data_IF_653643066626
#
_entry.id   IF_653643066626
#
_cell.length_a   1.000
_cell.length_b   1.000
_cell.length_c   1.000
_cell.angle_alpha   90.00
_cell.angle_beta   90.00
_cell.angle_gamma   90.00
#
_symmetry.space_group_name_H-M   'P 1'
#
loop_
_entity.id
_entity.type
_entity.pdbx_description
1 polymer ?
2 non-polymer ?
3 non-polymer ?
4 non-polymer ?
5 non-polymer ?
6 water ?
#
# COMPACT_ATOMS: atom_id res chain seq x y z
N UNK A 22 -2.73 -19.73 33.96
CA UNK A 22 -2.36 -18.83 32.86
C UNK A 22 -2.80 -19.40 31.51
N UNK A 23 -2.75 -18.56 30.47
CA UNK A 23 -3.09 -18.97 29.12
C UNK A 23 -1.94 -18.65 28.18
N UNK A 24 -1.82 -19.44 27.12
CA UNK A 24 -0.83 -19.18 26.11
C UNK A 24 -1.23 -17.92 25.33
N UNK A 25 -0.25 -17.26 24.74
CA UNK A 25 -0.55 -16.05 23.99
C UNK A 25 -1.42 -16.33 22.77
N UNK A 26 -2.20 -15.32 22.38
CA UNK A 26 -2.81 -15.27 21.06
C UNK A 26 -2.07 -14.25 20.20
N UNK A 27 -1.86 -14.58 18.93
CA UNK A 27 -0.88 -13.89 18.10
C UNK A 27 -1.52 -13.54 16.79
N UNK A 28 -1.35 -12.29 16.35
CA UNK A 28 -1.99 -11.79 15.15
C UNK A 28 -0.97 -11.11 14.26
N UNK A 29 -1.14 -11.26 12.96
CA UNK A 29 -0.36 -10.47 12.01
C UNK A 29 -0.96 -9.08 11.91
N UNK A 30 -0.10 -8.06 11.85
CA UNK A 30 -0.53 -6.70 11.57
C UNK A 30 0.18 -6.25 10.30
N UNK A 31 -0.57 -5.75 9.33
CA UNK A 31 0.01 -5.21 8.11
C UNK A 31 -0.23 -3.70 8.03
N UNK A 32 0.73 -2.97 7.47
CA UNK A 32 0.58 -1.54 7.24
C UNK A 32 1.09 -1.18 5.86
N UNK A 33 0.37 -0.32 5.15
CA UNK A 33 1.00 0.27 3.97
C UNK A 33 1.44 1.71 4.22
N UNK A 34 1.74 2.04 5.48
CA UNK A 34 2.43 3.30 5.82
C UNK A 34 3.51 3.00 6.84
N UNK A 35 4.77 3.18 6.43
CA UNK A 35 5.87 3.11 7.39
C UNK A 35 5.75 4.20 8.43
N UNK A 36 5.29 5.40 8.04
CA UNK A 36 5.14 6.49 9.00
C UNK A 36 4.20 6.11 10.14
N UNK A 37 3.12 5.41 9.82
CA UNK A 37 2.21 4.96 10.87
C UNK A 37 2.93 4.01 11.84
N UNK A 38 3.76 3.12 11.30
CA UNK A 38 4.54 2.21 12.17
C UNK A 38 5.48 3.01 13.06
N UNK A 39 6.17 4.00 12.47
CA UNK A 39 7.06 4.86 13.24
C UNK A 39 6.31 5.50 14.41
N UNK A 40 5.14 6.07 14.12
CA UNK A 40 4.33 6.68 15.16
C UNK A 40 3.95 5.67 16.23
N UNK A 41 3.57 4.46 15.79
CA UNK A 41 3.24 3.38 16.74
C UNK A 41 4.40 3.07 17.67
N UNK A 42 5.61 2.97 17.12
CA UNK A 42 6.78 2.64 17.95
C UNK A 42 7.07 3.76 18.92
N UNK A 43 6.89 5.01 18.47
CA UNK A 43 7.25 6.15 19.30
C UNK A 43 6.27 6.32 20.46
N UNK A 44 4.99 6.09 20.23
CA UNK A 44 3.97 6.42 21.22
C UNK A 44 3.20 5.22 21.75
N UNK A 45 3.53 4.00 21.32
CA UNK A 45 2.95 2.78 21.87
C UNK A 45 1.42 2.76 21.75
N UNK A 46 0.93 2.99 20.52
CA UNK A 46 -0.50 2.95 20.18
C UNK A 46 -0.65 2.38 18.78
N UNK A 47 -1.84 1.82 18.51
CA UNK A 47 -2.17 1.33 17.18
C UNK A 47 -3.68 1.41 16.95
N UNK A 48 -4.07 1.18 15.71
CA UNK A 48 -5.45 1.17 15.25
C UNK A 48 -5.52 0.27 14.04
N UNK A 49 -6.60 -0.52 13.92
CA UNK A 49 -6.76 -1.37 12.73
C UNK A 49 -8.00 -0.92 11.94
N UNK A 50 -8.48 -1.76 11.03
CA UNK A 50 -9.77 -1.50 10.39
C UNK A 50 -10.89 -1.68 11.42
N UNK A 51 -12.11 -1.35 11.02
CA UNK A 51 -13.26 -1.64 11.87
C UNK A 51 -13.32 -3.11 12.23
N UNK A 52 -13.29 -4.00 11.23
CA UNK A 52 -13.38 -5.42 11.55
C UNK A 52 -12.13 -5.92 12.24
N UNK A 53 -10.96 -5.34 11.92
CA UNK A 53 -9.75 -5.73 12.60
C UNK A 53 -9.73 -5.31 14.05
N UNK A 54 -10.20 -4.10 14.35
CA UNK A 54 -10.33 -3.65 15.73
C UNK A 54 -11.26 -4.57 16.51
N UNK A 55 -12.39 -4.93 15.92
CA UNK A 55 -13.32 -5.85 16.57
C UNK A 55 -12.66 -7.18 16.87
N UNK A 56 -11.92 -7.72 15.91
CA UNK A 56 -11.24 -9.00 16.10
C UNK A 56 -10.24 -8.94 17.25
N UNK A 57 -9.40 -7.90 17.27
CA UNK A 57 -8.41 -7.77 18.34
C UNK A 57 -9.09 -7.49 19.68
N UNK A 58 -10.15 -6.69 19.66
CA UNK A 58 -10.85 -6.37 20.92
C UNK A 58 -11.45 -7.65 21.52
N UNK A 59 -12.06 -8.49 20.69
CA UNK A 59 -12.60 -9.74 21.19
C UNK A 59 -11.52 -10.59 21.83
N UNK A 60 -10.37 -10.73 21.16
CA UNK A 60 -9.30 -11.57 21.69
C UNK A 60 -8.76 -10.99 23.00
N UNK A 61 -8.48 -9.70 23.03
CA UNK A 61 -7.94 -9.08 24.24
C UNK A 61 -8.86 -9.28 25.42
N UNK A 62 -10.16 -9.03 25.22
CA UNK A 62 -11.12 -9.13 26.32
C UNK A 62 -11.31 -10.58 26.76
N UNK A 63 -11.32 -11.52 25.82
CA UNK A 63 -11.50 -12.92 26.21
C UNK A 63 -10.26 -13.47 26.90
N UNK A 64 -9.08 -12.88 26.67
CA UNK A 64 -7.92 -13.30 27.44
C UNK A 64 -8.07 -12.92 28.91
N UNK A 65 -8.76 -11.82 29.18
CA UNK A 65 -9.08 -11.39 30.54
C UNK A 65 -7.82 -11.27 31.40
N UNK A 66 -6.72 -10.83 30.77
CA UNK A 66 -5.48 -10.58 31.46
C UNK A 66 -4.66 -11.78 31.87
N UNK A 67 -5.07 -13.00 31.48
CA UNK A 67 -4.38 -14.22 31.92
C UNK A 67 -3.35 -14.72 30.90
N UNK A 68 -3.02 -13.90 29.90
CA UNK A 68 -1.99 -14.19 28.93
C UNK A 68 -1.98 -13.07 27.90
N UNK A 69 -0.91 -12.97 27.12
CA UNK A 69 -0.75 -11.82 26.22
C UNK A 69 -1.43 -11.99 24.86
N UNK A 70 -1.69 -10.84 24.23
CA UNK A 70 -2.03 -10.77 22.81
C UNK A 70 -0.83 -10.14 22.10
N UNK A 71 -0.18 -10.90 21.23
CA UNK A 71 1.01 -10.43 20.52
C UNK A 71 0.62 -10.01 19.10
N UNK A 72 1.33 -9.00 18.60
CA UNK A 72 1.11 -8.44 17.26
C UNK A 72 2.43 -8.48 16.50
N UNK A 73 2.42 -9.12 15.34
CA UNK A 73 3.63 -9.27 14.52
C UNK A 73 3.51 -8.34 13.33
N UNK A 74 4.30 -7.27 13.32
CA UNK A 74 4.08 -6.17 12.36
C UNK A 74 4.89 -6.38 11.10
N UNK A 75 4.32 -5.99 9.96
CA UNK A 75 5.01 -6.11 8.68
C UNK A 75 4.47 -5.02 7.74
N UNK A 76 5.37 -4.28 7.09
CA UNK A 76 4.98 -3.25 6.12
C UNK A 76 4.77 -3.90 4.76
N UNK A 77 3.62 -3.62 4.13
CA UNK A 77 3.33 -4.12 2.80
C UNK A 77 4.48 -3.85 1.85
N UNK A 78 4.86 -4.85 1.08
CA UNK A 78 5.89 -4.70 0.07
C UNK A 78 7.31 -4.56 0.59
N UNK A 79 7.51 -4.58 1.91
CA UNK A 79 8.86 -4.43 2.44
C UNK A 79 9.66 -5.72 2.35
N UNK A 80 8.99 -6.86 2.25
CA UNK A 80 9.68 -8.15 2.27
C UNK A 80 10.23 -8.55 3.61
N UNK A 81 9.83 -7.89 4.69
CA UNK A 81 10.31 -8.28 6.01
C UNK A 81 9.27 -7.93 7.07
N UNK A 82 9.37 -8.62 8.21
CA UNK A 82 8.65 -8.22 9.40
C UNK A 82 9.52 -7.21 10.13
N UNK A 83 8.90 -6.31 10.90
CA UNK A 83 9.65 -5.23 11.52
C UNK A 83 9.61 -5.21 13.04
N UNK A 84 8.88 -6.12 13.69
CA UNK A 84 8.96 -6.22 15.13
C UNK A 84 7.69 -6.80 15.73
N UNK A 85 7.64 -6.79 17.07
CA UNK A 85 6.62 -7.48 17.85
C UNK A 85 6.13 -6.53 18.95
N UNK A 86 4.83 -6.38 19.09
CA UNK A 86 4.25 -5.61 20.18
C UNK A 86 3.19 -6.45 20.86
N UNK A 87 2.92 -6.13 22.12
CA UNK A 87 1.81 -6.69 22.87
C UNK A 87 0.68 -5.67 22.96
N UNK A 88 -0.56 -6.14 22.75
CA UNK A 88 -1.76 -5.33 23.01
C UNK A 88 -1.87 -5.05 24.51
N UNK A 89 -2.07 -3.78 24.86
CA UNK A 89 -2.08 -3.38 26.26
C UNK A 89 -3.38 -2.69 26.69
N UNK A 90 -4.42 -2.71 25.87
CA UNK A 90 -5.72 -2.16 26.25
C UNK A 90 -6.78 -2.69 25.31
N UNK A 91 -8.04 -2.55 25.75
CA UNK A 91 -9.16 -2.77 24.84
C UNK A 91 -9.21 -1.64 23.81
N UNK A 92 -10.05 -1.83 22.79
CA UNK A 92 -10.16 -0.83 21.74
C UNK A 92 -11.07 0.30 22.20
N UNK A 93 -10.61 1.53 22.05
CA UNK A 93 -11.43 2.72 22.26
C UNK A 93 -11.85 3.22 20.88
N UNK A 94 -13.15 3.19 20.61
CA UNK A 94 -13.59 3.45 19.25
C UNK A 94 -13.79 4.93 18.95
N UNK A 95 -13.73 5.79 19.96
CA UNK A 95 -14.05 7.22 19.79
C UNK A 95 -12.85 8.01 20.27
N UNK A 96 -11.91 8.28 19.37
CA UNK A 96 -10.68 9.00 19.70
C UNK A 96 -10.41 10.06 18.64
N UNK A 97 -9.37 10.86 18.90
CA UNK A 97 -9.00 11.95 18.01
C UNK A 97 -8.91 11.50 16.55
N UNK A 98 -9.58 12.24 15.67
CA UNK A 98 -9.54 11.91 14.24
C UNK A 98 -8.26 12.42 13.59
N UNK A 99 -7.93 11.81 12.44
CA UNK A 99 -6.87 12.30 11.56
C UNK A 99 -5.45 12.23 12.08
N UNK A 100 -5.16 11.31 13.02
CA UNK A 100 -3.82 11.23 13.59
C UNK A 100 -2.90 10.28 12.82
N UNK A 101 -3.43 9.47 11.90
CA UNK A 101 -2.62 8.53 11.13
C UNK A 101 -2.40 9.07 9.72
N UNK A 102 -1.76 8.26 8.87
CA UNK A 102 -1.46 8.70 7.51
C UNK A 102 -2.74 8.99 6.73
N UNK A 103 -3.84 8.35 7.12
CA UNK A 103 -5.09 8.51 6.40
C UNK A 103 -6.21 8.54 7.43
N UNK A 104 -7.29 9.26 7.09
CA UNK A 104 -8.40 9.41 8.03
C UNK A 104 -9.16 8.12 8.28
N UNK A 105 -9.10 7.14 7.36
CA UNK A 105 -9.92 5.94 7.50
C UNK A 105 -9.55 5.09 8.71
N UNK A 106 -8.39 5.32 9.34
CA UNK A 106 -8.00 4.56 10.52
C UNK A 106 -8.58 5.23 11.76
N UNK A 107 -9.59 4.58 12.38
CA UNK A 107 -10.38 5.18 13.46
C UNK A 107 -10.33 4.33 14.72
N UNK A 108 -10.24 4.99 15.88
CA UNK A 108 -10.14 4.30 17.15
C UNK A 108 -8.69 4.15 17.54
N UNK A 109 -8.47 3.52 18.69
CA UNK A 109 -7.14 3.40 19.25
C UNK A 109 -7.08 2.30 20.29
N UNK A 110 -5.93 1.64 20.39
CA UNK A 110 -5.64 0.82 21.56
C UNK A 110 -4.16 0.96 21.88
N UNK A 111 -3.83 0.72 23.14
CA UNK A 111 -2.43 0.80 23.57
C UNK A 111 -1.71 -0.48 23.18
N UNK A 112 -0.41 -0.33 22.90
CA UNK A 112 0.48 -1.47 22.69
C UNK A 112 1.76 -1.21 23.47
N UNK A 113 2.57 -2.25 23.61
CA UNK A 113 3.93 -2.11 24.10
C UNK A 113 4.81 -2.82 23.10
N UNK A 114 5.62 -2.07 22.36
CA UNK A 114 6.54 -2.74 21.45
C UNK A 114 7.58 -3.49 22.28
N UNK A 115 7.72 -4.79 22.01
CA UNK A 115 8.65 -5.62 22.76
C UNK A 115 10.05 -5.53 22.17
N UNK A 116 10.17 -5.67 20.85
CA UNK A 116 11.40 -5.29 20.18
C UNK A 116 11.13 -4.93 18.73
N UNK A 117 12.04 -4.14 18.17
CA UNK A 117 11.96 -3.60 16.83
C UNK A 117 13.16 -4.15 16.08
N UNK A 118 12.91 -4.97 15.05
CA UNK A 118 14.02 -5.46 14.24
C UNK A 118 13.46 -6.06 12.96
N UNK A 119 14.22 -5.89 11.87
CA UNK A 119 13.81 -6.38 10.57
C UNK A 119 14.23 -7.83 10.41
N UNK A 120 13.30 -8.67 9.97
CA UNK A 120 13.55 -10.08 9.71
C UNK A 120 13.02 -10.40 8.32
N UNK A 121 13.86 -10.90 7.41
CA UNK A 121 13.40 -11.13 6.03
C UNK A 121 12.33 -12.20 5.96
N UNK A 122 11.35 -11.99 5.06
CA UNK A 122 10.31 -13.00 4.86
C UNK A 122 10.89 -14.35 4.51
N UNK A 123 12.08 -14.38 3.91
CA UNK A 123 12.70 -15.65 3.54
C UNK A 123 12.91 -16.55 4.75
N UNK A 124 13.06 -15.97 5.94
CA UNK A 124 13.26 -16.74 7.17
C UNK A 124 11.97 -17.36 7.69
N UNK A 125 10.82 -16.87 7.24
CA UNK A 125 9.53 -17.26 7.79
C UNK A 125 8.61 -17.93 6.78
N UNK A 126 8.94 -17.89 5.50
CA UNK A 126 7.96 -18.24 4.46
C UNK A 126 7.62 -19.73 4.44
N UNK A 127 8.39 -20.58 5.12
CA UNK A 127 8.10 -22.01 5.16
C UNK A 127 7.18 -22.39 6.31
N UNK A 128 6.83 -21.44 7.18
CA UNK A 128 5.81 -21.61 8.20
C UNK A 128 4.44 -21.38 7.59
N UNK A 129 3.58 -22.41 7.61
CA UNK A 129 2.28 -22.34 6.96
C UNK A 129 1.17 -22.36 8.00
N UNK A 130 0.04 -21.70 7.70
CA UNK A 130 -1.05 -21.56 8.67
C UNK A 130 -2.20 -22.51 8.31
N UNK A 131 -2.43 -23.51 9.18
CA UNK A 131 -3.49 -24.49 8.93
C UNK A 131 -4.88 -23.88 9.02
N UNK A 132 -5.03 -22.72 9.66
CA UNK A 132 -6.29 -22.00 9.69
C UNK A 132 -6.45 -21.01 8.54
N UNK A 133 -5.46 -20.90 7.65
CA UNK A 133 -5.56 -20.03 6.47
C UNK A 133 -5.18 -20.81 5.23
N UNK A 134 -5.79 -21.99 5.03
CA UNK A 134 -5.60 -22.78 3.81
C UNK A 134 -4.15 -23.21 3.62
N UNK A 135 -3.42 -23.40 4.73
CA UNK A 135 -1.99 -23.75 4.72
C UNK A 135 -1.16 -22.77 3.88
N UNK A 136 -1.60 -21.52 3.79
CA UNK A 136 -0.77 -20.49 3.17
C UNK A 136 0.42 -20.11 4.06
N UNK A 137 1.53 -19.66 3.47
CA UNK A 137 2.66 -19.17 4.28
C UNK A 137 2.24 -18.02 5.17
N UNK A 138 2.86 -17.96 6.35
CA UNK A 138 2.54 -16.88 7.28
C UNK A 138 2.87 -15.51 6.66
N UNK A 139 3.85 -15.48 5.77
CA UNK A 139 4.27 -14.24 5.10
C UNK A 139 3.27 -13.76 4.04
N UNK A 140 2.24 -14.54 3.73
CA UNK A 140 1.18 -14.14 2.81
C UNK A 140 -0.11 -13.75 3.54
N UNK A 141 -0.01 -13.40 4.82
CA UNK A 141 -1.18 -13.13 5.63
C UNK A 141 -1.69 -11.71 5.39
N UNK A 142 -2.96 -11.52 5.71
CA UNK A 142 -3.64 -10.24 5.70
C UNK A 142 -3.65 -9.65 7.13
N UNK A 143 -3.93 -8.36 7.20
CA UNK A 143 -4.06 -7.69 8.50
C UNK A 143 -5.02 -8.42 9.44
N UNK A 144 -4.56 -8.63 10.67
CA UNK A 144 -5.24 -9.31 11.79
C UNK A 144 -5.55 -10.79 11.51
N UNK A 145 -4.82 -11.39 10.56
CA UNK A 145 -4.78 -12.85 10.47
C UNK A 145 -4.27 -13.42 11.80
N UNK A 146 -5.06 -14.28 12.44
CA UNK A 146 -4.58 -14.94 13.65
C UNK A 146 -3.67 -16.11 13.31
N UNK A 147 -2.71 -16.37 14.17
CA UNK A 147 -1.68 -17.39 13.98
C UNK A 147 -1.90 -18.52 14.98
N UNK A 148 -1.94 -19.79 14.54
CA UNK A 148 -2.06 -20.88 15.52
C UNK A 148 -0.87 -20.87 16.46
N UNK A 149 -1.11 -21.25 17.72
CA UNK A 149 -0.10 -21.14 18.77
C UNK A 149 1.24 -21.73 18.37
N UNK A 150 1.23 -22.98 17.87
CA UNK A 150 2.49 -23.66 17.58
C UNK A 150 3.23 -22.98 16.44
N UNK A 151 2.51 -22.39 15.49
CA UNK A 151 3.20 -21.66 14.43
C UNK A 151 3.70 -20.32 14.94
N UNK A 152 2.93 -19.68 15.81
CA UNK A 152 3.35 -18.41 16.40
C UNK A 152 4.64 -18.58 17.19
N UNK A 153 4.76 -19.66 17.98
CA UNK A 153 6.01 -19.96 18.66
C UNK A 153 7.16 -20.09 17.67
N UNK A 154 6.93 -20.79 16.57
CA UNK A 154 7.99 -20.96 15.58
C UNK A 154 8.40 -19.62 14.99
N UNK A 155 7.41 -18.77 14.68
CA UNK A 155 7.70 -17.45 14.10
C UNK A 155 8.43 -16.58 15.10
N UNK A 156 7.94 -16.52 16.34
CA UNK A 156 8.57 -15.68 17.33
C UNK A 156 10.01 -16.11 17.63
N UNK A 157 10.28 -17.42 17.70
CA UNK A 157 11.65 -17.85 17.94
C UNK A 157 12.57 -17.48 16.78
N UNK A 158 12.09 -17.62 15.54
CA UNK A 158 12.89 -17.22 14.38
C UNK A 158 13.17 -15.72 14.42
N UNK A 159 12.15 -14.91 14.71
CA UNK A 159 12.32 -13.47 14.74
C UNK A 159 13.27 -13.07 15.87
N UNK A 160 13.08 -13.66 17.05
CA UNK A 160 13.91 -13.32 18.20
C UNK A 160 15.37 -13.61 17.95
N UNK A 161 15.68 -14.71 17.24
CA UNK A 161 17.07 -15.14 17.11
C UNK A 161 17.71 -14.77 15.78
N UNK A 162 16.97 -14.18 14.85
CA UNK A 162 17.57 -13.81 13.57
C UNK A 162 18.73 -12.83 13.77
N UNK A 163 19.85 -13.07 13.08
CA UNK A 163 20.99 -12.17 13.14
C UNK A 163 21.36 -11.70 11.74
N UNK A 164 21.50 -10.39 11.57
CA UNK A 164 21.94 -9.80 10.31
C UNK A 164 23.38 -10.18 10.00
N UNK B 10 -23.54 13.46 -28.23
CA UNK B 10 -22.48 14.42 -27.97
C UNK B 10 -21.90 14.22 -26.57
N UNK B 11 -20.67 14.69 -26.36
CA UNK B 11 -20.01 14.53 -25.07
C UNK B 11 -20.64 15.42 -24.00
N UNK B 12 -20.54 14.96 -22.75
CA UNK B 12 -20.93 15.79 -21.62
C UNK B 12 -19.82 16.00 -20.60
N UNK B 13 -18.78 15.16 -20.60
CA UNK B 13 -17.69 15.33 -19.66
C UNK B 13 -16.77 16.45 -20.07
N UNK B 14 -16.48 17.35 -19.12
CA UNK B 14 -15.50 18.39 -19.35
C UNK B 14 -14.10 17.87 -19.68
N UNK B 15 -13.81 16.62 -19.32
CA UNK B 15 -12.51 16.06 -19.70
C UNK B 15 -12.26 16.12 -21.20
N UNK B 16 -13.34 16.11 -22.01
CA UNK B 16 -13.15 16.14 -23.46
C UNK B 16 -12.35 17.35 -23.89
N UNK B 17 -12.40 18.43 -23.11
CA UNK B 17 -11.58 19.60 -23.43
C UNK B 17 -10.10 19.23 -23.43
N UNK B 18 -9.68 18.47 -22.41
CA UNK B 18 -8.29 18.04 -22.30
C UNK B 18 -7.95 16.94 -23.29
N UNK B 19 -8.93 16.16 -23.76
CA UNK B 19 -8.63 15.09 -24.70
C UNK B 19 -8.15 15.63 -26.04
N UNK B 20 -8.49 16.88 -26.38
CA UNK B 20 -8.02 17.47 -27.62
C UNK B 20 -6.51 17.62 -27.65
N UNK B 21 -5.87 17.69 -26.48
CA UNK B 21 -4.42 17.74 -26.37
C UNK B 21 -3.80 16.36 -26.16
N UNK B 22 -4.60 15.30 -26.22
CA UNK B 22 -4.12 13.96 -25.87
C UNK B 22 -4.35 12.97 -27.02
N UNK B 23 -4.62 13.45 -28.23
CA UNK B 23 -4.73 12.55 -29.38
C UNK B 23 -3.51 11.66 -29.53
N UNK B 24 -2.35 12.12 -29.04
CA UNK B 24 -1.12 11.33 -29.05
C UNK B 24 -0.70 10.88 -27.65
N UNK B 25 -1.60 10.91 -26.67
CA UNK B 25 -1.21 10.61 -25.31
C UNK B 25 -0.88 9.15 -25.05
N UNK B 26 -0.22 8.89 -23.91
CA UNK B 26 -0.01 7.53 -23.44
C UNK B 26 -0.26 7.50 -21.95
N UNK B 27 -0.88 6.43 -21.46
CA UNK B 27 -1.39 6.36 -20.09
C UNK B 27 -0.93 5.07 -19.44
N UNK B 28 -0.41 5.16 -18.21
CA UNK B 28 0.09 4.00 -17.50
C UNK B 28 -0.54 3.89 -16.11
N UNK B 29 -0.72 2.65 -15.64
CA UNK B 29 -1.08 2.42 -14.25
C UNK B 29 0.18 2.52 -13.41
N UNK B 30 0.09 3.16 -12.24
CA UNK B 30 1.14 3.11 -11.23
C UNK B 30 0.56 2.44 -9.99
N UNK B 31 1.23 1.38 -9.53
CA UNK B 31 0.86 0.71 -8.28
C UNK B 31 1.93 1.02 -7.24
N UNK B 32 1.50 1.40 -6.03
CA UNK B 32 2.46 1.67 -4.96
C UNK B 32 2.15 0.78 -3.77
N UNK B 33 3.17 0.13 -3.21
CA UNK B 33 2.93 -0.57 -1.96
C UNK B 33 2.72 0.39 -0.80
N UNK B 34 3.10 1.66 -0.96
CA UNK B 34 3.24 2.59 0.16
C UNK B 34 2.34 3.80 -0.02
N UNK B 35 1.49 4.05 0.96
CA UNK B 35 0.74 5.30 1.00
C UNK B 35 1.65 6.49 1.27
N UNK B 36 2.72 6.27 2.06
CA UNK B 36 3.69 7.33 2.31
C UNK B 36 4.29 7.85 1.01
N UNK B 37 4.64 6.94 0.09
CA UNK B 37 5.23 7.37 -1.17
C UNK B 37 4.25 8.23 -1.97
N UNK B 38 2.95 7.88 -1.92
CA UNK B 38 1.95 8.72 -2.58
C UNK B 38 1.98 10.13 -2.01
N UNK B 39 1.95 10.23 -0.67
CA UNK B 39 1.95 11.57 -0.07
C UNK B 39 3.22 12.34 -0.44
N UNK B 40 4.37 11.67 -0.47
CA UNK B 40 5.61 12.36 -0.82
C UNK B 40 5.59 12.81 -2.28
N UNK B 41 5.03 11.99 -3.17
CA UNK B 41 4.88 12.38 -4.58
C UNK B 41 4.01 13.62 -4.74
N UNK B 42 2.87 13.64 -4.05
CA UNK B 42 1.98 14.81 -4.13
C UNK B 42 2.70 16.04 -3.61
N UNK B 43 3.44 15.89 -2.51
CA UNK B 43 4.09 17.03 -1.87
C UNK B 43 5.21 17.62 -2.74
N UNK B 44 6.04 16.78 -3.35
CA UNK B 44 7.22 17.24 -4.06
C UNK B 44 7.14 17.08 -5.57
N UNK B 45 6.03 16.56 -6.09
CA UNK B 45 5.86 16.37 -7.54
C UNK B 45 7.00 15.59 -8.17
N UNK B 46 7.27 14.41 -7.61
CA UNK B 46 8.27 13.50 -8.15
C UNK B 46 7.77 12.07 -8.00
N UNK B 47 8.36 11.17 -8.79
CA UNK B 47 8.09 9.75 -8.67
C UNK B 47 9.33 8.98 -9.11
N UNK B 48 9.29 7.68 -8.84
CA UNK B 48 10.31 6.74 -9.26
C UNK B 48 9.64 5.38 -9.31
N UNK B 49 9.94 4.58 -10.34
CA UNK B 49 9.38 3.24 -10.45
C UNK B 49 10.48 2.21 -10.22
N UNK B 50 10.20 0.96 -10.58
CA UNK B 50 11.24 -0.04 -10.56
C UNK B 50 12.20 0.23 -11.70
N UNK B 51 13.21 -0.63 -11.84
CA UNK B 51 14.11 -0.49 -12.97
C UNK B 51 13.38 -0.72 -14.30
N UNK B 52 12.65 -1.82 -14.42
CA UNK B 52 11.96 -2.05 -15.70
C UNK B 52 10.82 -1.05 -15.88
N UNK B 53 10.16 -0.66 -14.78
CA UNK B 53 9.13 0.37 -14.87
C UNK B 53 9.69 1.71 -15.35
N UNK B 54 10.82 2.14 -14.77
CA UNK B 54 11.46 3.38 -15.21
C UNK B 54 11.81 3.35 -16.69
N UNK B 55 12.35 2.25 -17.18
CA UNK B 55 12.70 2.17 -18.60
C UNK B 55 11.46 2.34 -19.48
N UNK B 56 10.35 1.70 -19.08
CA UNK B 56 9.12 1.78 -19.86
C UNK B 56 8.61 3.21 -19.92
N UNK B 57 8.52 3.86 -18.75
CA UNK B 57 8.02 5.23 -18.71
C UNK B 57 8.95 6.19 -19.43
N UNK B 58 10.27 6.03 -19.23
CA UNK B 58 11.26 6.88 -19.89
C UNK B 58 11.15 6.76 -21.41
N UNK B 59 11.07 5.53 -21.92
CA UNK B 59 10.89 5.31 -23.35
C UNK B 59 9.64 6.02 -23.87
N UNK B 60 8.52 5.87 -23.15
CA UNK B 60 7.27 6.51 -23.57
C UNK B 60 7.39 8.03 -23.54
N UNK B 61 7.98 8.57 -22.48
CA UNK B 61 8.14 10.01 -22.39
C UNK B 61 9.02 10.55 -23.51
N UNK B 62 10.14 9.88 -23.79
CA UNK B 62 11.10 10.42 -24.74
C UNK B 62 10.61 10.28 -26.17
N UNK B 63 10.03 9.13 -26.51
CA UNK B 63 9.47 8.97 -27.85
C UNK B 63 8.27 9.88 -28.08
N UNK B 64 7.60 10.31 -27.01
CA UNK B 64 6.52 11.27 -27.13
C UNK B 64 7.04 12.61 -27.63
N UNK B 65 8.25 12.99 -27.20
CA UNK B 65 8.93 14.20 -27.65
C UNK B 65 8.04 15.43 -27.50
N UNK B 66 7.28 15.48 -26.41
CA UNK B 66 6.41 16.61 -26.15
C UNK B 66 5.25 16.80 -27.12
N UNK B 67 4.93 15.80 -27.94
CA UNK B 67 3.77 15.87 -28.84
C UNK B 67 2.47 15.47 -28.15
N UNK B 68 2.53 15.06 -26.88
CA UNK B 68 1.34 14.71 -26.13
C UNK B 68 1.73 14.38 -24.70
N UNK B 69 0.76 14.16 -23.82
CA UNK B 69 1.08 13.87 -22.42
C UNK B 69 1.26 12.38 -22.15
N UNK B 70 2.04 12.09 -21.10
CA UNK B 70 2.07 10.78 -20.49
C UNK B 70 1.38 10.93 -19.14
N UNK B 71 0.25 10.25 -18.97
CA UNK B 71 -0.51 10.32 -17.74
C UNK B 71 -0.30 9.04 -16.92
N UNK B 72 -0.37 9.20 -15.60
CA UNK B 72 -0.11 8.12 -14.64
C UNK B 72 -1.34 8.02 -13.73
N UNK B 73 -1.93 6.83 -13.66
CA UNK B 73 -3.10 6.57 -12.82
C UNK B 73 -2.64 5.78 -11.60
N UNK B 74 -2.71 6.39 -10.40
CA UNK B 74 -2.08 5.84 -9.20
C UNK B 74 -3.07 5.05 -8.34
N UNK B 75 -2.57 3.95 -7.75
CA UNK B 75 -3.37 3.13 -6.85
C UNK B 75 -2.43 2.44 -5.88
N UNK B 76 -2.75 2.50 -4.57
CA UNK B 76 -1.98 1.77 -3.55
C UNK B 76 -2.46 0.33 -3.51
N UNK B 77 -1.52 -0.61 -3.63
CA UNK B 77 -1.82 -2.04 -3.59
C UNK B 77 -2.63 -2.40 -2.35
N UNK B 78 -3.74 -3.11 -2.57
CA UNK B 78 -4.60 -3.52 -1.47
C UNK B 78 -5.54 -2.45 -0.95
N UNK B 79 -5.48 -1.23 -1.46
CA UNK B 79 -6.32 -0.17 -0.89
C UNK B 79 -7.76 -0.22 -1.38
N UNK B 80 -8.04 -0.90 -2.49
CA UNK B 80 -9.39 -0.91 -3.00
C UNK B 80 -9.82 0.31 -3.78
N UNK B 81 -8.91 1.25 -4.06
CA UNK B 81 -9.29 2.40 -4.89
C UNK B 81 -8.06 2.96 -5.60
N UNK B 82 -8.31 3.79 -6.61
CA UNK B 82 -7.30 4.66 -7.18
C UNK B 82 -7.24 5.94 -6.35
N UNK B 83 -6.06 6.56 -6.29
CA UNK B 83 -5.90 7.74 -5.45
C UNK B 83 -5.62 9.01 -6.23
N UNK B 84 -5.45 8.94 -7.54
CA UNK B 84 -5.33 10.15 -8.32
C UNK B 84 -4.62 9.94 -9.65
N UNK B 85 -4.29 11.07 -10.27
CA UNK B 85 -3.76 11.11 -11.63
C UNK B 85 -2.68 12.19 -11.68
N UNK B 86 -1.57 11.88 -12.33
CA UNK B 86 -0.53 12.88 -12.53
C UNK B 86 -0.03 12.78 -13.96
N UNK B 87 0.58 13.85 -14.44
CA UNK B 87 1.27 13.85 -15.72
C UNK B 87 2.77 13.74 -15.48
N UNK B 88 3.40 12.88 -16.27
CA UNK B 88 4.86 12.79 -16.25
C UNK B 88 5.45 14.06 -16.86
N UNK B 89 6.38 14.72 -16.16
CA UNK B 89 6.85 16.02 -16.59
C UNK B 89 8.36 16.08 -16.86
N UNK B 90 9.05 14.93 -16.87
CA UNK B 90 10.47 14.91 -17.22
C UNK B 90 10.87 13.49 -17.57
N UNK B 91 12.01 13.37 -18.23
CA UNK B 91 12.61 12.06 -18.42
C UNK B 91 13.16 11.55 -17.08
N UNK B 92 13.59 10.30 -17.07
CA UNK B 92 14.07 9.68 -15.83
C UNK B 92 15.54 10.03 -15.63
N UNK B 93 15.85 10.57 -14.46
CA UNK B 93 17.24 10.75 -14.01
C UNK B 93 17.60 9.54 -13.16
N UNK B 94 18.48 8.68 -13.65
CA UNK B 94 18.71 7.43 -12.94
C UNK B 94 19.70 7.57 -11.79
N UNK B 95 20.36 8.71 -11.62
CA UNK B 95 21.44 8.81 -10.64
C UNK B 95 21.08 9.96 -9.69
N UNK B 96 20.31 9.65 -8.64
CA UNK B 96 19.85 10.66 -7.69
C UNK B 96 19.97 10.09 -6.28
N UNK B 97 19.77 10.96 -5.31
CA UNK B 97 19.89 10.60 -3.90
C UNK B 97 19.10 9.33 -3.57
N UNK B 98 19.74 8.40 -2.88
CA UNK B 98 19.07 7.17 -2.49
C UNK B 98 18.28 7.35 -1.19
N UNK B 99 17.38 6.40 -0.94
CA UNK B 99 16.69 6.32 0.33
C UNK B 99 15.66 7.39 0.64
N UNK B 100 15.15 8.12 -0.37
CA UNK B 100 14.16 9.15 -0.06
C UNK B 100 12.74 8.60 0.04
N UNK B 101 12.50 7.38 -0.42
CA UNK B 101 11.19 6.77 -0.39
C UNK B 101 11.10 5.77 0.79
N UNK B 102 9.97 5.08 0.89
CA UNK B 102 9.75 4.21 2.05
C UNK B 102 10.76 3.06 2.09
N UNK B 103 10.98 2.42 0.96
CA UNK B 103 12.01 1.38 0.81
C UNK B 103 13.19 1.92 0.02
N UNK B 104 14.36 1.35 0.27
CA UNK B 104 15.60 1.83 -0.36
C UNK B 104 15.88 1.17 -1.71
N UNK B 105 14.91 0.49 -2.31
CA UNK B 105 15.12 -0.24 -3.55
C UNK B 105 15.00 0.62 -4.81
N UNK B 106 14.58 1.88 -4.69
CA UNK B 106 14.32 2.73 -5.84
C UNK B 106 15.57 3.49 -6.27
N UNK B 107 15.81 3.51 -7.59
CA UNK B 107 16.98 4.18 -8.16
C UNK B 107 16.50 5.17 -9.22
N UNK B 108 16.58 6.45 -8.93
CA UNK B 108 16.25 7.49 -9.89
C UNK B 108 15.05 8.33 -9.46
N UNK B 109 14.66 9.24 -10.37
CA UNK B 109 13.64 10.21 -10.07
C UNK B 109 13.16 10.80 -11.39
N UNK B 110 11.85 11.11 -11.47
CA UNK B 110 11.36 11.94 -12.55
C UNK B 110 10.28 12.86 -12.01
N UNK B 111 10.07 13.98 -12.69
CA UNK B 111 9.09 14.95 -12.25
C UNK B 111 7.70 14.52 -12.66
N UNK B 112 6.70 14.86 -11.86
CA UNK B 112 5.29 14.67 -12.21
C UNK B 112 4.54 15.94 -11.82
N UNK B 113 3.32 16.07 -12.34
CA UNK B 113 2.42 17.14 -11.91
C UNK B 113 1.08 16.49 -11.61
N UNK B 114 0.67 16.51 -10.35
CA UNK B 114 -0.58 15.86 -9.98
C UNK B 114 -1.75 16.70 -10.45
N UNK B 115 -2.73 16.04 -11.06
CA UNK B 115 -3.89 16.67 -11.69
C UNK B 115 -5.15 16.41 -10.88
N UNK B 116 -5.35 15.16 -10.46
CA UNK B 116 -6.43 14.77 -9.55
C UNK B 116 -5.81 14.12 -8.33
N UNK B 117 -6.24 14.54 -7.15
CA UNK B 117 -5.99 13.82 -5.91
C UNK B 117 -7.36 13.49 -5.33
N UNK B 118 -7.81 12.25 -5.50
CA UNK B 118 -9.13 11.86 -5.00
C UNK B 118 -9.23 10.35 -5.03
N UNK B 119 -9.96 9.80 -4.05
CA UNK B 119 -10.18 8.36 -4.00
C UNK B 119 -11.36 7.96 -4.88
N UNK B 120 -11.11 7.00 -5.76
CA UNK B 120 -12.13 6.47 -6.67
C UNK B 120 -12.19 4.97 -6.44
N UNK B 121 -13.28 4.44 -5.88
CA UNK B 121 -13.31 3.02 -5.54
C UNK B 121 -13.14 2.17 -6.80
N UNK B 122 -12.51 1.00 -6.63
CA UNK B 122 -12.30 0.11 -7.76
C UNK B 122 -13.62 -0.29 -8.39
N UNK B 123 -14.71 -0.29 -7.62
CA UNK B 123 -16.02 -0.67 -8.16
C UNK B 123 -16.46 0.26 -9.28
N UNK B 124 -15.97 1.50 -9.29
CA UNK B 124 -16.35 2.43 -10.35
C UNK B 124 -15.60 2.15 -11.65
N UNK B 125 -14.49 1.40 -11.59
CA UNK B 125 -13.60 1.23 -12.73
C UNK B 125 -13.46 -0.20 -13.20
N UNK B 126 -13.90 -1.19 -12.42
CA UNK B 126 -13.55 -2.57 -12.71
C UNK B 126 -14.22 -3.10 -13.97
N UNK B 127 -15.23 -2.40 -14.49
CA UNK B 127 -15.88 -2.81 -15.72
C UNK B 127 -15.04 -2.52 -16.95
N UNK B 128 -14.06 -1.63 -16.85
CA UNK B 128 -13.19 -1.29 -17.97
C UNK B 128 -12.08 -2.33 -18.07
N UNK B 129 -11.96 -3.00 -19.20
CA UNK B 129 -11.01 -4.09 -19.37
C UNK B 129 -9.92 -3.74 -20.38
N UNK B 130 -8.71 -4.29 -20.19
CA UNK B 130 -7.56 -3.97 -21.03
C UNK B 130 -7.31 -5.07 -22.05
N UNK B 131 -7.59 -4.77 -23.34
CA UNK B 131 -7.37 -5.77 -24.39
C UNK B 131 -5.91 -6.17 -24.51
N UNK B 132 -4.98 -5.34 -24.07
CA UNK B 132 -3.56 -5.69 -24.10
C UNK B 132 -3.09 -6.41 -22.84
N UNK B 133 -3.97 -6.59 -21.85
CA UNK B 133 -3.65 -7.40 -20.68
C UNK B 133 -4.72 -8.48 -20.50
N UNK B 134 -4.87 -9.31 -21.54
CA UNK B 134 -5.74 -10.49 -21.50
C UNK B 134 -7.16 -10.18 -21.04
N UNK B 135 -7.66 -8.99 -21.41
CA UNK B 135 -9.05 -8.61 -21.14
C UNK B 135 -9.32 -8.52 -19.63
N UNK B 136 -8.25 -8.35 -18.81
CA UNK B 136 -8.42 -8.20 -17.37
C UNK B 136 -8.91 -6.80 -17.02
N UNK B 137 -9.65 -6.67 -15.91
CA UNK B 137 -10.08 -5.35 -15.48
C UNK B 137 -8.88 -4.44 -15.25
N UNK B 138 -9.07 -3.15 -15.56
CA UNK B 138 -7.99 -2.17 -15.35
C UNK B 138 -7.60 -2.11 -13.88
N UNK B 139 -8.54 -2.44 -12.99
CA UNK B 139 -8.29 -2.46 -11.55
C UNK B 139 -7.44 -3.65 -11.13
N UNK B 140 -7.16 -4.61 -12.02
CA UNK B 140 -6.29 -5.73 -11.71
C UNK B 140 -4.90 -5.60 -12.35
N UNK B 141 -4.48 -4.38 -12.67
CA UNK B 141 -3.20 -4.14 -13.36
C UNK B 141 -2.04 -4.16 -12.37
N UNK B 142 -0.85 -4.45 -12.90
CA UNK B 142 0.41 -4.29 -12.19
C UNK B 142 1.04 -2.95 -12.52
N UNK B 143 2.12 -2.64 -11.81
CA UNK B 143 2.83 -1.37 -11.95
C UNK B 143 3.33 -1.18 -13.38
N UNK B 144 3.10 0.02 -13.92
CA UNK B 144 3.43 0.47 -15.27
C UNK B 144 2.78 -0.37 -16.38
N UNK B 145 1.71 -1.11 -16.10
CA UNK B 145 0.80 -1.59 -17.13
C UNK B 145 0.33 -0.43 -18.00
N UNK B 146 0.56 -0.51 -19.31
CA UNK B 146 0.05 0.56 -20.17
C UNK B 146 -1.44 0.34 -20.48
N UNK B 147 -2.15 1.44 -20.67
CA UNK B 147 -3.60 1.42 -20.90
C UNK B 147 -3.86 1.90 -22.33
N UNK B 148 -4.57 1.14 -23.16
CA UNK B 148 -4.92 1.64 -24.49
C UNK B 148 -5.66 2.97 -24.40
N UNK B 149 -5.41 3.85 -25.37
CA UNK B 149 -5.86 5.22 -25.24
C UNK B 149 -7.38 5.31 -25.07
N UNK B 150 -8.14 4.49 -25.79
CA UNK B 150 -9.59 4.60 -25.69
C UNK B 150 -10.09 4.14 -24.31
N UNK B 151 -9.46 3.13 -23.73
CA UNK B 151 -9.83 2.74 -22.37
C UNK B 151 -9.39 3.79 -21.35
N UNK B 152 -8.25 4.43 -21.60
CA UNK B 152 -7.76 5.45 -20.67
C UNK B 152 -8.71 6.63 -20.60
N UNK B 153 -9.26 7.04 -21.75
CA UNK B 153 -10.24 8.12 -21.77
C UNK B 153 -11.43 7.77 -20.89
N UNK B 154 -11.90 6.53 -20.98
CA UNK B 154 -13.04 6.12 -20.17
C UNK B 154 -12.71 6.15 -18.69
N UNK B 155 -11.51 5.69 -18.32
CA UNK B 155 -11.07 5.76 -16.92
C UNK B 155 -10.99 7.21 -16.46
N UNK B 156 -10.43 8.08 -17.31
CA UNK B 156 -10.23 9.47 -16.90
C UNK B 156 -11.56 10.19 -16.69
N UNK B 157 -12.53 9.99 -17.58
CA UNK B 157 -13.85 10.59 -17.39
C UNK B 157 -14.50 10.15 -16.09
N UNK B 158 -14.34 8.86 -15.75
CA UNK B 158 -14.92 8.33 -14.51
C UNK B 158 -14.22 8.93 -13.30
N UNK B 159 -12.88 9.00 -13.32
CA UNK B 159 -12.18 9.60 -12.19
C UNK B 159 -12.55 11.07 -12.05
N UNK B 160 -12.63 11.78 -13.17
CA UNK B 160 -12.83 13.22 -13.09
C UNK B 160 -14.20 13.56 -12.49
N UNK B 161 -15.23 12.83 -12.87
CA UNK B 161 -16.58 13.14 -12.45
C UNK B 161 -16.95 12.57 -11.08
N UNK B 162 -16.15 11.65 -10.53
CA UNK B 162 -16.57 10.95 -9.31
C UNK B 162 -16.71 11.89 -8.13
N UNK B 163 -17.82 11.76 -7.41
CA UNK B 163 -18.09 12.61 -6.24
C UNK B 163 -18.06 11.84 -4.91
X LIG C 1 3.26 -18.51 25.92
X LIG C 1 2.64 -19.29 24.84
X LIG C 1 2.60 -17.20 26.03
X LIG C 1 4.67 -18.31 25.62
X LIG C 1 3.11 -19.26 27.17
X LIG D 1 -2.19 -2.78 5.18
X LIG D 1 -2.78 2.85 11.51
X LIG D 1 -3.03 1.66 10.56
X LIG D 1 -3.03 0.32 8.76
X LIG D 1 -2.71 -0.04 7.42
X LIG D 1 -3.10 -1.59 5.50
X LIG D 1 -3.70 -2.93 5.08
X LIG D 1 -1.57 1.95 7.14
X LIG D 1 -2.56 1.56 9.20
X LIG D 1 -3.69 0.56 10.83
X LIG D 1 -3.70 -0.26 9.76
X LIG D 1 -3.19 -1.31 6.93
X LIG D 1 -2.00 0.78 6.65
X LIG D 1 -1.84 2.35 8.38
X LIG E 1 6.14 -7.95 1.67
X LIG E 1 6.54 -7.97 0.35
X LIG E 1 4.89 -8.74 1.68
X LIG E 1 5.00 -9.86 2.50
X LIG E 1 3.83 -7.71 2.14
X LIG E 1 2.57 -8.23 1.83
X LIG F 1 1.63 -28.18 10.52
X LIG F 1 0.57 -27.72 9.69
X LIG F 1 2.47 -29.14 9.67
X LIG F 1 3.76 -28.67 9.47
X LIG F 1 2.46 -30.46 10.45
X LIG F 1 1.14 -30.68 10.85
X LIG G 1 9.45 15.30 4.53
X LIG G 1 10.29 15.19 3.33
X LIG G 1 8.15 15.88 4.18
X LIG G 1 9.28 13.97 5.13
X LIG G 1 10.12 16.17 5.50
X LIG H 1 -18.89 11.66 -22.66
X LIG H 1 -18.57 11.36 -24.04
X LIG H 1 -20.30 12.08 -22.58
X LIG H 1 -18.69 10.48 -21.82
X LIG H 1 -18.03 12.77 -22.22
X LIG I 1 -6.21 -3.08 -5.23
X LIG I 1 -6.83 -3.44 -6.50
X LIG I 1 -6.33 -1.63 -5.05
X LIG I 1 -6.85 -3.76 -4.09
X LIG I 1 -4.79 -3.47 -5.29
X LIG J 1 -3.81 2.88 -28.00
X LIG K 1 9.49 5.64 -5.54
X LIG K 1 5.11 -1.58 -6.61
X LIG K 1 5.78 -0.20 -6.76
X LIG K 1 6.63 1.83 -6.32
X LIG K 1 6.99 2.94 -5.50
X LIG K 1 8.02 5.22 -5.37
X LIG K 1 9.03 4.94 -4.25
X LIG K 1 6.15 1.85 -3.61
X LIG K 1 6.02 0.75 -5.69
X LIG K 1 6.23 0.33 -7.91
X LIG K 1 6.74 1.57 -7.65
X LIG K 1 7.65 4.06 -6.15
X LIG K 1 6.73 2.91 -4.19
X LIG K 1 5.80 0.78 -4.34
X LIG L 1 -6.88 14.38 -19.22
X LIG L 1 -8.53 21.11 -13.78
X LIG L 1 -8.53 19.83 -14.63
X LIG L 1 -7.87 18.16 -16.00
X LIG L 1 -6.94 17.45 -16.83
X LIG L 1 -6.35 15.42 -18.23
X LIG L 1 -6.34 13.94 -17.87
X LIG L 1 -5.30 19.05 -16.37
X LIG L 1 -7.40 19.33 -15.38
X LIG L 1 -9.56 18.99 -14.80
X LIG L 1 -9.16 18.00 -15.63
X LIG L 1 -7.35 16.22 -17.51
X LIG L 1 -5.70 17.93 -16.98
X LIG L 1 -6.13 19.75 -15.59
X LIG M 1 19.66 2.53 -15.46
X LIG M 1 20.18 3.03 -16.65
X LIG M 1 20.76 2.60 -14.34
X LIG M 1 21.47 3.80 -14.36
X LIG M 1 19.99 2.36 -13.01
X LIG M 1 20.58 3.15 -12.00
X LIG N 1 12.98 -3.76 -9.19
X LIG N 1 13.39 -2.55 -8.61
X LIG N 1 13.62 -3.80 -10.61
X LIG N 1 14.82 -4.51 -10.62
X LIG N 1 12.54 -4.45 -11.49
X LIG N 1 12.79 -3.98 -12.77
#
# INVERSE_FOLDING_TARGET
MGSSYHHHHHHSSGENLYFQHMKHGRVFIIKSYSEDDIHRSIKYNIWCSTEHGNKRLDAAYRSMNGKGPVYLLFSVNGSGHFCGVAEMKSAVDYNTCAGVWSQDKWKGRFDVRWIFVKDVPNSQLRHIRLENNENKPVTNSRDTQEVPLEKAKQVLKIIASYKHTTS
MGSSYHHHHHHSSGENLYFQHMKHGRVFIIKSYSEDDIHRSIKYNIWCSTEHGNKRLDAAYRSMNGKGPVYLLFSVNGSGHFCGVAEMKSAVDYNTCAGVWSQDKWKGRFDVRWIFVKDVPNSQLRHIRLENNENKPVTNSRDTQEVPLEKAKQVLKIIASYKHTTS
SO4 S O1 O2 O3 O4
IHR C10 C01 C02 C05 C06 C08 C09 C12 C14 N03 N04 N07 N11 N13
GOL C1 O1 C2 O2 C3 O3
GOL C1 O1 C2 O2 C3 O3
SO4 S O1 O2 O3 O4
SO4 S O1 O2 O3 O4
SO4 S O1 O2 O3 O4
CL CL
IHR C10 C01 C02 C05 C06 C08 C09 C12 C14 N03 N04 N07 N11 N13
IHR C10 C01 C02 C05 C06 C08 C09 C12 C14 N03 N04 N07 N11 N13
GOL C1 O1 C2 O2 C3 O3
GOL C1 O1 C2 O2 C3 O3
#
